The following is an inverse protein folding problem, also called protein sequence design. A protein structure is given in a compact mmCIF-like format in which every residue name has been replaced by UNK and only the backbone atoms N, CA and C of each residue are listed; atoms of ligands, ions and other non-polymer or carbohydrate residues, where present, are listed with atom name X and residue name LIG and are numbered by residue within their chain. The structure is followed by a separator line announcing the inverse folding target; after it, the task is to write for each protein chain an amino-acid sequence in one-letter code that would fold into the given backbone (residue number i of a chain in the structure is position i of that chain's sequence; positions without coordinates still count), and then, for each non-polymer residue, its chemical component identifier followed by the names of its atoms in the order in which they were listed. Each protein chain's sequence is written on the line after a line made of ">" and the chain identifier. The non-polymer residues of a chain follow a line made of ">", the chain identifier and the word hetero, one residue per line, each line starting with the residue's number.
data_IF_355412719499
#
_entry.id   IF_355412719499
#
_cell.length_a   1.000
_cell.length_b   1.000
_cell.length_c   1.000
_cell.angle_alpha   90.00
_cell.angle_beta   90.00
_cell.angle_gamma   90.00
#
_symmetry.space_group_name_H-M   'P 1'
#
loop_
_entity.id
_entity.type
_entity.pdbx_description
1 polymer ?
#
# COMPACT_ATOMS: atom_id res chain seq x y z
N UNK A 1 -21.92 10.68 -17.20
CA UNK A 1 -21.52 10.04 -16.02
C UNK A 1 -22.75 10.32 -14.87
N UNK A 2 -24.00 10.12 -14.86
CA UNK A 2 -24.51 10.22 -13.09
C UNK A 2 -23.85 9.97 -12.17
N UNK A 3 -23.77 11.08 -11.22
CA UNK A 3 -23.63 11.10 -10.09
C UNK A 3 -23.90 9.53 -9.10
N UNK A 4 -25.46 9.43 -9.33
CA UNK A 4 -25.93 7.87 -8.66
C UNK A 4 -25.32 6.44 -9.50
N UNK A 5 -24.76 6.76 -10.00
CA UNK A 5 -23.96 5.49 -10.68
C UNK A 5 -22.37 5.45 -10.11
N UNK A 6 -21.52 6.56 -9.88
CA UNK A 6 -20.52 5.86 -9.12
C UNK A 6 -21.00 5.88 -7.76
N UNK A 7 -21.65 6.19 -7.03
CA UNK A 7 -22.38 6.04 -5.70
C UNK A 7 -23.05 4.16 -5.15
N UNK A 8 -23.40 3.81 -6.42
CA UNK A 8 -23.87 2.64 -6.13
C UNK A 8 -22.31 1.77 -6.83
N UNK A 9 -21.73 2.04 -7.59
CA UNK A 9 -20.72 1.27 -7.81
C UNK A 9 -19.68 1.08 -6.30
N UNK A 10 -19.15 2.57 -5.67
CA UNK A 10 -18.55 2.22 -4.90
C UNK A 10 -19.39 1.84 -3.60
N UNK A 11 -20.50 1.58 -3.19
CA UNK A 11 -21.23 0.70 -2.32
C UNK A 11 -21.09 -0.81 -2.96
N UNK A 12 -21.59 -1.26 -3.96
CA UNK A 12 -21.14 -2.44 -4.33
C UNK A 12 -19.53 -3.06 -3.86
N UNK A 13 -18.76 -2.53 -4.44
CA UNK A 13 -17.33 -2.17 -4.31
C UNK A 13 -16.48 -2.57 -2.76
N UNK A 14 -17.33 -1.92 -1.71
CA UNK A 14 -17.17 -1.60 -0.01
C UNK A 14 -17.78 -2.91 0.64
N UNK A 15 -19.18 -3.28 -0.18
CA UNK A 15 -20.27 -4.22 0.34
C UNK A 15 -19.59 -5.72 -0.03
N UNK A 16 -19.05 -5.92 -0.74
CA UNK A 16 -18.20 -7.25 -1.38
C UNK A 16 -17.15 -7.62 -0.34
N UNK A 17 -17.41 -8.69 0.23
CA UNK A 17 -16.20 -9.07 0.77
C UNK A 17 -15.68 -10.17 0.00
N UNK A 18 -13.86 -10.45 -0.38
CA UNK A 18 -13.72 -11.17 -1.16
C UNK A 18 -14.01 -11.76 -2.95
N UNK A 19 -13.06 -11.89 -3.14
CA UNK A 19 -11.93 -11.87 -4.62
C UNK A 19 -13.32 -12.04 -5.56
N UNK A 20 -14.43 -12.07 -5.08
CA UNK A 20 -15.43 -12.12 -6.17
C UNK A 20 -16.30 -10.89 -6.70
N UNK A 21 -16.20 -10.21 -6.88
CA UNK A 21 -17.32 -8.74 -7.75
C UNK A 21 -18.96 -9.77 -8.19
N UNK A 22 -18.35 -10.25 -9.09
CA UNK A 22 -19.72 -10.31 -9.59
C UNK A 22 -19.84 -9.20 -10.71
N UNK A 23 -21.49 -9.59 -10.91
CA UNK A 23 -22.04 -8.87 -12.03
C UNK A 23 -22.36 -7.39 -11.16
N UNK A 24 -22.52 -6.57 -11.78
CA UNK A 24 -23.51 -5.17 -11.30
C UNK A 24 -24.40 -4.67 -12.29
N UNK A 25 -25.71 -4.31 -12.04
CA UNK A 25 -26.58 -3.42 -12.65
C UNK A 25 -26.77 -2.13 -12.46
N UNK A 26 -25.79 -1.27 -13.61
CA UNK A 26 -25.38 0.56 -13.37
C UNK A 26 -26.53 1.19 -13.29
N UNK A 27 -27.33 0.77 -14.38
CA UNK A 27 -28.83 1.27 -15.21
C UNK A 27 -29.45 0.18 -15.61
N UNK A 28 -30.91 0.24 -16.15
CA UNK A 28 -31.32 -1.09 -16.69
C UNK A 28 -31.03 -1.03 -18.13
N UNK A 29 -30.79 -2.94 -18.45
CA UNK A 29 -29.87 -2.97 -19.13
C UNK A 29 -28.27 -2.79 -18.99
N UNK A 30 -27.74 -2.26 -18.33
CA UNK A 30 -26.17 -2.19 -18.53
C UNK A 30 -26.07 -2.64 -17.25
N UNK A 31 -25.25 -3.62 -17.59
CA UNK A 31 -24.31 -4.60 -17.03
C UNK A 31 -23.12 -4.82 -16.93
N UNK A 32 -22.19 -4.36 -15.48
CA UNK A 32 -21.18 -4.43 -15.61
C UNK A 32 -20.65 -5.50 -15.11
N UNK A 33 -19.30 -6.85 -15.27
CA UNK A 33 -18.70 -7.61 -15.17
C UNK A 33 -17.60 -7.32 -14.45
N UNK A 34 -17.54 -7.36 -13.22
CA UNK A 34 -15.85 -6.71 -12.36
C UNK A 34 -15.11 -7.73 -12.68
N UNK A 35 -15.92 -9.52 -12.34
CA UNK A 35 -14.50 -10.70 -12.12
C UNK A 35 -13.23 -10.13 -12.89
N UNK A 36 -13.60 -9.92 -14.74
CA UNK A 36 -12.73 -10.11 -15.18
C UNK A 36 -11.28 -8.39 -15.12
N UNK A 37 -12.50 -7.84 -14.93
CA UNK A 37 -11.95 -6.28 -14.30
C UNK A 37 -10.65 -6.33 -13.71
N UNK A 38 -10.73 -6.62 -12.31
CA UNK A 38 -10.36 -7.18 -10.87
C UNK A 38 -9.42 -8.15 -10.68
N UNK A 39 -9.81 -9.52 -11.68
CA UNK A 39 -8.99 -10.24 -10.88
C UNK A 39 -7.27 -10.10 -11.13
N UNK A 40 -7.10 -9.96 -12.12
CA UNK A 40 -5.43 -9.46 -11.98
C UNK A 40 -5.01 -8.81 -11.07
N UNK A 41 -5.97 -7.39 -10.42
CA UNK A 41 -5.21 -6.47 -9.65
C UNK A 41 -5.13 -7.02 -7.89
N UNK A 42 -6.69 -8.41 -8.16
CA UNK A 42 -6.13 -8.70 -6.40
C UNK A 42 -5.82 -9.92 -6.64
N UNK A 43 -5.48 -10.40 -7.60
CA UNK A 43 -4.00 -11.53 -7.73
C UNK A 43 -3.11 -10.92 -7.19
N UNK A 44 -2.47 -9.88 -7.52
CA UNK A 44 -1.46 -9.02 -7.28
C UNK A 44 -1.76 -8.38 -5.25
N UNK A 45 -2.54 -7.99 -5.30
CA UNK A 45 -3.12 -7.32 -4.14
C UNK A 45 -3.04 -8.21 -2.78
N UNK A 46 -3.62 -9.31 -3.08
CA UNK A 46 -3.68 -10.55 -2.08
C UNK A 46 -2.33 -11.13 -2.03
N UNK A 47 -1.08 -11.38 -2.99
CA UNK A 47 0.06 -11.65 -2.68
C UNK A 47 0.73 -10.63 -1.98
N UNK A 48 0.96 -9.34 -2.21
CA UNK A 48 1.31 -8.39 -1.32
C UNK A 48 0.74 -8.02 0.12
N UNK A 49 -0.41 -8.33 0.31
CA UNK A 49 -1.01 -8.51 1.55
C UNK A 49 -0.15 -9.65 2.53
N UNK A 50 -0.59 -10.82 1.71
CA UNK A 50 0.10 -12.07 2.61
C UNK A 50 1.75 -11.63 2.50
N UNK A 51 2.98 -11.21 1.64
CA UNK A 51 3.97 -11.04 2.05
C UNK A 51 4.18 -9.57 2.58
N UNK A 52 3.36 -9.03 3.07
CA UNK A 52 3.36 -7.82 3.97
C UNK A 52 3.41 -8.36 4.98
N UNK A 53 2.22 -8.96 5.65
CA UNK A 53 2.31 -9.81 7.04
C UNK A 53 3.08 -10.43 7.50
N UNK A 54 3.64 -11.36 6.34
CA UNK A 54 5.09 -12.49 6.75
C UNK A 54 6.25 -11.63 7.05
N UNK A 55 6.97 -10.22 6.18
CA UNK A 55 7.66 -9.64 6.50
C UNK A 55 7.94 -8.42 7.08
N UNK A 56 6.56 -7.60 7.01
CA UNK A 56 6.99 -6.35 8.02
C UNK A 56 6.31 -6.90 9.73
N UNK A 57 6.95 -5.73 10.07
CA UNK A 57 5.96 -5.96 11.89
C UNK A 57 5.78 -4.08 11.98
N UNK A 58 5.04 -4.21 13.16
CA UNK A 58 4.62 -2.43 13.52
C UNK A 58 4.54 -2.65 14.79
N UNK A 59 5.39 -1.98 15.63
CA UNK A 59 5.29 -1.74 17.18
C UNK A 59 5.60 -0.67 17.27
N UNK A 60 4.50 0.39 18.08
CA UNK A 60 4.44 1.39 18.66
C UNK A 60 5.88 1.57 19.16
N UNK A 61 6.75 0.87 20.28
CA UNK A 61 7.86 0.88 20.89
C UNK A 61 8.65 1.13 19.81
N UNK A 62 8.83 0.68 18.64
CA UNK A 62 9.87 0.85 17.26
C UNK A 62 9.62 1.37 16.50
N UNK A 63 10.26 2.87 16.48
CA UNK A 63 10.33 3.63 15.75
C UNK A 63 8.96 4.22 15.64
N UNK A 64 8.14 4.54 16.52
CA UNK A 64 7.11 5.07 16.77
C UNK A 64 5.59 4.47 15.96
N UNK A 65 5.99 3.17 16.15
CA UNK A 65 5.34 2.46 15.02
C UNK A 65 5.62 2.64 13.37
N UNK A 66 6.78 2.93 12.94
CA UNK A 66 7.18 3.17 11.63
C UNK A 66 7.14 1.32 11.28
N UNK A 67 6.77 0.64 10.27
CA UNK A 67 7.16 -0.41 9.74
C UNK A 67 8.01 -0.58 9.42
N UNK A 68 9.14 -1.66 9.38
CA UNK A 68 10.21 -2.25 9.81
C UNK A 68 10.27 -4.13 9.04
N UNK A 69 11.03 -3.79 8.13
CA UNK A 69 11.60 -5.32 8.14
C UNK A 69 11.86 -6.52 9.68
N UNK A 70 10.75 -7.43 9.58
CA UNK A 70 11.00 -8.80 10.49
C UNK A 70 12.27 -8.93 10.92
N UNK A 71 12.82 -8.79 11.78
CA UNK A 71 13.76 -9.19 12.75
C UNK A 71 15.18 -8.68 12.31
N UNK A 72 14.99 -7.06 12.18
CA UNK A 72 15.77 -6.31 11.44
C UNK A 72 15.29 -4.59 12.19
N UNK A 73 15.94 -3.53 12.20
CA UNK A 73 15.83 -1.91 12.22
C UNK A 73 15.94 -1.23 11.60
N UNK A 74 15.84 -2.25 10.02
CA UNK A 74 15.31 -1.42 8.75
C UNK A 74 14.22 -1.14 8.43
N UNK A 75 13.94 -0.01 8.35
CA UNK A 75 12.15 0.82 8.01
C UNK A 75 12.25 0.70 6.45
N UNK A 76 11.05 0.85 6.55
CA UNK A 76 10.48 0.57 5.18
C UNK A 76 10.94 1.61 4.33
N UNK A 77 10.94 2.87 5.05
CA UNK A 77 11.24 4.07 4.38
C UNK A 77 12.80 4.21 4.07
N UNK A 78 13.19 3.54 4.93
CA UNK A 78 14.81 3.55 4.35
C UNK A 78 15.20 2.61 3.31
N UNK A 79 14.76 1.68 3.29
CA UNK A 79 14.47 1.21 1.81
C UNK A 79 14.36 2.02 0.75
N UNK A 80 13.07 2.57 0.69
CA UNK A 80 12.76 3.30 -0.67
C UNK A 80 13.51 4.34 -0.65
N UNK A 81 14.02 5.14 0.10
CA UNK A 81 15.14 6.10 0.26
C UNK A 81 16.28 5.70 -0.20
N UNK A 82 17.10 4.56 -0.03
CA UNK A 82 18.47 3.87 -1.24
C UNK A 82 18.05 3.44 -2.52
N UNK A 83 16.31 2.97 -2.50
CA UNK A 83 15.97 2.86 -3.73
C UNK A 83 16.09 4.19 -4.98
N UNK A 84 15.51 5.17 -4.27
CA UNK A 84 15.39 6.76 -4.78
C UNK A 84 17.07 6.68 -5.00
N UNK A 85 18.11 6.98 -4.14
CA UNK A 85 19.01 7.40 -4.35
C UNK A 85 20.18 6.35 -5.07
N UNK A 86 19.54 5.52 -6.20
CA UNK A 86 20.57 5.25 -6.92
C UNK A 86 20.36 3.18 -7.45
N UNK A 87 19.79 3.07 -5.96
CA UNK A 87 20.62 1.54 -5.56
C UNK A 87 18.96 0.66 -6.27
N UNK A 88 20.21 -0.39 -6.40
CA UNK A 88 18.59 -1.74 -6.86
C UNK A 88 18.43 -3.00 -5.80
N UNK A 89 17.26 -3.13 -5.90
CA UNK A 89 16.60 -4.41 -4.74
C UNK A 89 17.73 -5.58 -4.82
N UNK A 90 18.70 -5.98 -5.89
CA UNK A 90 19.75 -6.99 -5.55
C UNK A 90 20.74 -6.86 -4.29
N UNK A 91 21.14 -5.25 -5.09
CA UNK A 91 22.23 -4.59 -4.52
C UNK A 91 21.81 -4.69 -2.77
N UNK A 92 20.98 -4.02 -2.68
CA UNK A 92 20.42 -4.59 -1.00
C UNK A 92 20.17 -5.56 -0.46
N UNK A 93 19.81 -7.09 -1.35
CA UNK A 93 20.12 -8.15 -0.97
C UNK A 93 21.31 -8.57 -0.73
N UNK A 94 21.91 -8.36 -1.60
CA UNK A 94 23.79 -8.47 -1.29
C UNK A 94 24.52 -7.97 0.11
N UNK A 95 23.90 -6.80 0.49
CA UNK A 95 24.32 -6.05 1.52
C UNK A 95 23.85 -6.79 2.86
N UNK A 96 22.47 -7.35 2.48
CA UNK A 96 21.79 -8.16 3.91
C UNK A 96 21.09 -9.18 3.66
N UNK A 97 21.97 -10.71 3.18
CA UNK A 97 21.74 -11.85 2.80
C UNK A 97 21.13 -12.59 3.49
N UNK A 98 20.65 -11.90 4.96
CA UNK A 98 19.59 -12.93 5.94
C UNK A 98 18.46 -11.79 5.33
N UNK A 99 17.69 -10.99 4.29
CA UNK A 99 16.61 -10.26 4.53
C UNK A 99 16.76 -10.91 2.65
N UNK A 100 15.13 -11.60 2.64
CA UNK A 100 14.72 -11.95 1.12
C UNK A 100 14.42 -10.82 0.60
N UNK A 101 14.60 -11.27 -1.00
CA UNK A 101 13.94 -10.39 -1.74
C UNK A 101 12.74 -9.88 -1.60
N UNK A 102 11.55 -10.83 -1.04
CA UNK A 102 10.26 -10.25 -0.85
C UNK A 102 9.93 -9.50 0.16
N UNK A 103 10.86 -9.65 0.92
CA UNK A 103 10.72 -8.57 2.13
C UNK A 103 10.82 -7.25 1.83
N UNK A 104 11.85 -7.13 1.03
CA UNK A 104 12.73 -5.76 0.34
C UNK A 104 11.47 -5.25 -0.56
N UNK A 105 10.98 -6.49 -1.52
CA UNK A 105 9.93 -5.63 -2.44
C UNK A 105 8.64 -4.82 -1.54
N UNK A 106 8.19 -5.71 -0.71
CA UNK A 106 7.28 -5.60 0.51
C UNK A 106 7.35 -4.37 0.90
N UNK A 107 8.64 -3.82 1.71
CA UNK A 107 8.79 -2.93 2.24
C UNK A 107 8.73 -1.48 1.25
N UNK A 108 9.36 -1.90 0.23
CA UNK A 108 9.17 -1.14 -1.53
C UNK A 108 7.79 -0.41 -1.82
N UNK A 109 6.66 -1.71 -1.62
CA UNK A 109 5.79 -1.12 -2.11
C UNK A 109 4.76 -1.11 -0.85
N UNK A 110 4.68 -1.13 0.46
CA UNK A 110 4.70 -0.10 1.50
C UNK A 110 5.24 1.19 2.02
N UNK A 111 6.16 1.34 1.24
CA UNK A 111 6.52 2.97 1.46
C UNK A 111 6.25 3.82 0.24
N UNK A 112 6.13 3.47 -0.90
CA UNK A 112 5.13 3.86 -1.78
C UNK A 112 3.66 4.49 -1.57
N UNK A 113 3.23 3.19 -1.11
CA UNK A 113 1.52 3.59 -0.73
C UNK A 113 1.89 4.42 1.22
N UNK A 114 2.58 4.53 1.28
CA UNK A 114 2.46 5.51 2.73
C UNK A 114 3.58 6.74 2.68
N UNK A 115 3.52 7.58 1.74
CA UNK A 115 4.28 8.43 1.71
C UNK A 115 4.49 9.32 3.09
N UNK A 116 5.46 10.03 3.74
CA UNK A 116 5.32 10.63 4.42
C UNK A 116 4.17 11.81 4.27
N UNK A 117 3.91 12.08 5.30
CA UNK A 117 2.88 13.09 5.71
C UNK A 117 3.62 14.65 5.84
N UNK A 118 3.79 15.23 4.39
CA UNK A 118 4.73 16.57 4.45
C UNK A 118 4.45 17.65 5.41
N UNK A 119 5.43 18.42 5.71
CA UNK A 119 5.31 19.54 6.86
C UNK A 119 3.48 20.48 6.52
N UNK A 120 2.91 20.30 7.50
CA UNK A 120 1.73 21.08 7.38
C UNK A 120 1.73 22.69 6.61
N UNK A 121 0.78 22.23 5.12
CA UNK A 121 1.10 23.64 4.65
C UNK A 121 0.52 24.78 4.83
N UNK A 122 -0.22 24.54 6.67
CA UNK A 122 -0.51 25.28 7.48
C UNK A 122 0.15 26.52 8.03
N UNK A 123 1.37 26.24 7.27
CA UNK A 123 2.88 27.13 8.20
C UNK A 123 3.12 26.92 9.77
N UNK A 124 3.79 27.46 10.18
CA UNK A 124 4.46 27.13 11.66
C UNK A 124 3.19 28.41 12.61
N UNK A 125 2.72 26.80 13.14
CA UNK A 125 1.04 27.31 14.24
C UNK A 125 2.02 28.63 15.12
N UNK A 126 3.15 28.41 15.51
CA UNK A 126 3.61 29.35 16.49
C UNK A 126 3.69 30.77 16.14
N UNK A 127 3.64 31.17 14.97
CA UNK A 127 3.65 32.50 14.57
C UNK A 127 2.59 33.04 14.17
N UNK A 128 1.44 32.43 15.47
CA UNK A 128 0.21 33.09 14.87
C UNK A 128 0.29 33.63 16.90
N UNK A 129 1.49 33.35 17.32
CA UNK A 129 1.05 33.90 18.66
C UNK A 129 2.24 34.65 19.56
N UNK A 130 3.10 35.22 18.22
CA UNK A 130 3.83 36.59 18.71
C UNK A 130 3.40 37.67 17.81
#
# INVERSE_FOLDING_TARGET
>A
MEKKSKQRVWRFLRSSKKAKFGSLELSPGLMLNLDPLVSEVWGRTRVYLETRREHLVVDPEIFGGEPILKGTRITCRSVLGRIEGGETLEELVEDYPEISMEAFEAALVYAKAHPPRGRPSAGKPWRKAA
#
